data_IF_772272621109
#
_entry.id   IF_772272621109
#
_cell.length_a   1.000
_cell.length_b   1.000
_cell.length_c   1.000
_cell.angle_alpha   90.00
_cell.angle_beta   90.00
_cell.angle_gamma   90.00
#
_symmetry.space_group_name_H-M   'P 1'
#
loop_
_entity.id
_entity.type
_entity.pdbx_description
1 polymer ?
#
# COMPACT_ATOMS: atom_id res chain seq x y z
N UNK A 1 16.08 26.77 -11.56
CA UNK A 1 14.61 27.00 -11.92
C UNK A 1 13.53 26.56 -11.07
N UNK A 2 12.83 27.36 -10.16
CA UNK A 2 11.84 26.43 -9.75
C UNK A 2 10.74 25.91 -10.62
N UNK A 3 10.63 24.87 -10.61
CA UNK A 3 9.65 24.14 -11.52
C UNK A 3 7.85 25.34 -11.06
N UNK A 4 7.34 25.81 -12.02
CA UNK A 4 6.23 25.84 -11.53
C UNK A 4 5.39 25.02 -11.67
N UNK A 5 4.57 24.62 -10.01
CA UNK A 5 3.83 23.32 -10.29
C UNK A 5 2.88 23.43 -11.22
N UNK A 6 2.31 22.65 -12.31
CA UNK A 6 1.78 22.78 -12.76
C UNK A 6 0.33 21.91 -11.99
N UNK A 7 -1.12 22.88 -12.33
CA UNK A 7 -1.72 22.28 -11.61
C UNK A 7 -3.08 22.67 -12.05
N UNK A 8 -4.31 21.62 -12.44
CA UNK A 8 -5.40 22.09 -12.65
C UNK A 8 -5.97 23.26 -12.40
N UNK A 9 -5.69 23.99 -12.82
CA UNK A 9 -6.48 25.63 -12.81
C UNK A 9 -8.09 26.08 -12.09
N UNK A 10 -8.95 24.88 -12.70
CA UNK A 10 -10.03 24.73 -12.44
C UNK A 10 -10.95 23.73 -10.88
N UNK A 11 -10.66 24.94 -9.87
CA UNK A 11 -10.88 24.77 -8.51
C UNK A 11 -11.66 23.47 -8.22
N UNK A 12 -12.94 22.92 -8.68
CA UNK A 12 -13.94 22.08 -8.82
C UNK A 12 -13.39 21.24 -9.59
N UNK A 13 -12.91 21.18 -10.24
CA UNK A 13 -12.35 19.52 -11.01
C UNK A 13 -11.04 19.38 -10.14
N UNK A 14 -9.93 20.09 -9.50
CA UNK A 14 -9.12 19.72 -8.36
C UNK A 14 -9.66 18.97 -7.49
N UNK A 15 -10.67 19.57 -6.65
CA UNK A 15 -11.45 19.19 -5.38
C UNK A 15 -11.97 17.63 -5.54
N UNK A 16 -12.49 17.29 -7.13
CA UNK A 16 -12.82 15.94 -7.36
C UNK A 16 -11.63 15.08 -7.72
N UNK A 17 -10.98 15.17 -8.51
CA UNK A 17 -10.03 14.47 -8.68
C UNK A 17 -8.60 14.22 -7.09
N UNK A 18 -8.96 14.97 -6.12
CA UNK A 18 -8.48 15.02 -5.05
C UNK A 18 -9.34 13.89 -4.11
N UNK A 19 -10.29 14.51 -3.98
CA UNK A 19 -11.52 13.30 -3.59
C UNK A 19 -11.68 11.82 -4.65
N UNK A 20 -11.11 11.30 -5.34
CA UNK A 20 -11.02 9.93 -6.34
C UNK A 20 -9.89 9.77 -5.89
N UNK A 21 -8.48 10.44 -5.56
CA UNK A 21 -7.08 10.60 -5.71
C UNK A 21 -7.22 9.69 -4.20
N UNK A 22 -7.83 10.25 -3.56
CA UNK A 22 -7.85 9.68 -2.00
C UNK A 22 -8.98 8.06 -1.80
N UNK A 23 -9.62 8.43 -2.24
CA UNK A 23 -10.75 7.17 -1.99
C UNK A 23 -9.67 5.83 -2.32
N UNK A 24 -9.61 5.98 -3.94
CA UNK A 24 -8.46 5.24 -4.90
C UNK A 24 -7.89 4.89 -3.91
N UNK A 25 -6.08 5.62 -2.93
CA UNK A 25 -5.70 5.62 -2.03
C UNK A 25 -5.84 4.31 -1.18
N UNK A 26 -6.90 4.47 -0.64
CA UNK A 26 -7.70 3.71 0.59
C UNK A 26 -8.42 3.04 0.24
N UNK A 27 -9.02 2.90 -1.04
CA UNK A 27 -9.85 0.98 -1.20
C UNK A 27 -9.73 0.31 -2.61
N UNK A 28 -8.40 0.95 -3.38
CA UNK A 28 -7.53 0.32 -4.35
C UNK A 28 -6.08 -0.08 -3.76
N UNK A 29 -5.20 0.45 -3.99
CA UNK A 29 -3.62 0.91 -3.71
C UNK A 29 -3.26 2.23 -3.23
N UNK A 30 -2.00 1.51 -2.55
CA UNK A 30 -0.79 2.83 -2.05
C UNK A 30 -0.19 3.47 -2.84
N UNK A 31 0.22 2.65 -3.78
CA UNK A 31 1.52 3.19 -4.69
C UNK A 31 0.86 2.60 -6.19
N UNK A 32 1.09 3.46 -7.40
CA UNK A 32 0.59 3.06 -8.67
C UNK A 32 2.33 2.88 -9.18
N UNK A 33 2.44 1.68 -9.41
CA UNK A 33 3.98 1.43 -9.92
C UNK A 33 4.00 1.94 -11.17
N UNK A 34 4.94 2.43 -12.37
CA UNK A 34 5.19 3.17 -13.39
C UNK A 34 3.86 4.09 -13.85
N UNK A 35 3.54 5.38 -13.15
CA UNK A 35 2.32 5.92 -13.28
C UNK A 35 2.18 6.32 -14.62
N UNK A 36 2.78 6.67 -15.34
CA UNK A 36 2.70 7.44 -16.87
C UNK A 36 2.72 6.08 -17.74
N UNK A 37 3.35 4.98 -17.15
CA UNK A 37 3.01 3.92 -17.85
C UNK A 37 1.90 3.46 -18.39
N UNK A 38 0.89 3.06 -16.81
CA UNK A 38 -0.52 3.04 -16.65
C UNK A 38 -1.69 3.71 -16.71
N UNK A 39 -1.18 5.13 -17.15
CA UNK A 39 -2.37 6.05 -16.91
C UNK A 39 -2.30 6.79 -18.87
N UNK A 40 -1.35 6.20 -19.69
CA UNK A 40 -1.06 6.28 -20.70
C UNK A 40 -1.67 4.91 -21.45
N UNK A 41 -2.25 3.84 -21.09
CA UNK A 41 -2.36 2.70 -21.27
C UNK A 41 -3.42 2.75 -22.27
N UNK A 42 -3.39 2.05 -23.25
CA UNK A 42 -5.21 1.76 -23.99
C UNK A 42 -5.62 0.26 -23.29
N UNK A 43 -6.94 0.61 -23.03
CA UNK A 43 -7.70 -0.13 -22.31
C UNK A 43 -8.20 -1.47 -23.20
N UNK A 44 -7.45 -2.69 -22.63
CA UNK A 44 -7.97 -3.79 -23.46
C UNK A 44 -9.18 -4.71 -22.93
N UNK A 45 -10.16 -4.45 -24.32
CA UNK A 45 -11.52 -4.77 -23.63
C UNK A 45 -11.35 -6.49 -23.41
N UNK A 46 -10.50 -7.26 -23.55
CA UNK A 46 -10.41 -8.70 -23.39
C UNK A 46 -9.46 -8.87 -22.20
N UNK A 47 -9.39 -7.79 -21.15
CA UNK A 47 -8.85 -7.65 -19.98
C UNK A 47 -9.81 -8.79 -19.34
N UNK A 48 -9.03 -9.78 -18.23
CA UNK A 48 -9.39 -10.96 -17.39
C UNK A 48 -8.96 -10.46 -16.32
N UNK A 49 -9.82 -9.91 -14.97
CA UNK A 49 -9.16 -9.48 -13.69
C UNK A 49 -8.67 -10.45 -13.14
N UNK A 50 -8.70 -11.87 -13.30
CA UNK A 50 -8.36 -13.20 -12.87
C UNK A 50 -6.87 -13.48 -13.45
N UNK A 51 -6.48 -12.67 -14.14
CA UNK A 51 -4.77 -12.47 -14.99
C UNK A 51 -4.17 -11.53 -14.26
N UNK A 52 -4.65 -10.49 -13.41
CA UNK A 52 -3.80 -9.14 -12.56
C UNK A 52 -2.63 -9.21 -12.39
N UNK A 53 -1.94 -11.16 -11.68
CA UNK A 53 -1.30 -11.19 -11.28
C UNK A 53 0.29 -12.04 -11.97
N UNK A 54 -0.61 -11.96 -13.93
CA UNK A 54 0.82 -13.37 -14.20
C UNK A 54 1.59 -12.42 -15.28
N UNK A 55 1.47 -11.28 -15.32
CA UNK A 55 2.36 -10.65 -16.30
C UNK A 55 2.16 -9.00 -15.65
N UNK A 56 3.41 -8.28 -16.07
CA UNK A 56 3.18 -6.55 -15.40
C UNK A 56 2.39 -6.06 -16.56
N UNK A 57 2.21 -6.32 -17.69
CA UNK A 57 0.98 -5.54 -18.22
C UNK A 57 -0.03 -5.68 -17.83
N UNK A 58 -0.64 -7.46 -17.76
CA UNK A 58 -1.63 -7.72 -17.32
C UNK A 58 -2.16 -6.74 -15.52
N UNK A 59 -0.71 -6.32 -15.14
CA UNK A 59 -1.11 -5.99 -13.79
C UNK A 59 -1.31 -4.41 -13.98
N UNK A 60 -0.82 -3.55 -15.25
CA UNK A 60 -1.10 -2.27 -15.47
C UNK A 60 -2.38 -2.13 -16.28
N UNK A 61 -3.27 -3.16 -16.73
CA UNK A 61 -4.51 -3.05 -16.87
C UNK A 61 -4.94 -3.04 -15.99
N UNK A 62 -4.72 -3.99 -15.21
CA UNK A 62 -5.87 -4.26 -13.84
C UNK A 62 -5.95 -2.93 -12.87
N UNK A 63 -4.76 -2.30 -12.48
CA UNK A 63 -4.48 -0.69 -12.12
C UNK A 63 -5.62 0.15 -13.41
N UNK A 64 -5.00 0.33 -14.47
CA UNK A 64 -6.10 1.42 -15.43
C UNK A 64 -7.48 1.21 -15.17
N UNK A 65 -7.87 -0.30 -15.15
CA UNK A 65 -9.15 -0.55 -14.73
C UNK A 65 -9.89 -0.27 -13.59
N UNK A 66 -9.51 -0.62 -12.43
CA UNK A 66 -9.56 0.35 -11.19
C UNK A 66 -9.07 1.73 -10.97
N UNK A 67 -8.63 2.25 -11.87
CA UNK A 67 -8.70 4.13 -11.87
C UNK A 67 -9.80 4.34 -13.01
N UNK A 68 -10.58 3.60 -13.71
CA UNK A 68 -11.54 4.19 -14.74
C UNK A 68 -12.41 4.03 -13.55
N UNK A 69 -12.70 2.76 -12.79
CA UNK A 69 -14.11 2.69 -12.12
C UNK A 69 -13.87 3.59 -10.65
N UNK A 70 -12.96 4.45 -10.70
CA UNK A 70 -12.84 5.28 -9.67
C UNK A 70 -13.18 6.67 -10.20
N UNK A 71 -12.47 6.78 -11.13
CA UNK A 71 -12.22 8.14 -11.97
C UNK A 71 -13.64 8.18 -12.87
N UNK A 72 -14.57 9.05 -12.72
CA UNK A 72 -15.92 9.43 -13.46
C UNK A 72 -15.36 9.41 -14.95
N UNK A 73 -16.08 8.45 -15.66
CA UNK A 73 -15.83 8.12 -16.87
C UNK A 73 -15.91 9.47 -18.79
N UNK A 74 -16.85 10.85 -17.71
CA UNK A 74 -16.34 11.92 -18.54
C UNK A 74 -14.95 12.21 -18.35
N UNK A 75 -13.95 11.81 -17.46
CA UNK A 75 -12.53 12.12 -17.67
C UNK A 75 -11.60 11.46 -18.10
N UNK A 76 -12.33 10.11 -18.16
CA UNK A 76 -11.32 8.63 -19.24
C UNK A 76 -10.71 9.21 -20.49
N UNK A 77 -11.37 10.29 -21.24
CA UNK A 77 -10.42 10.47 -22.47
C UNK A 77 -9.24 11.46 -22.02
N UNK A 78 -9.56 12.25 -20.72
CA UNK A 78 -8.30 13.02 -19.98
C UNK A 78 -7.33 12.14 -19.28
N UNK A 79 -7.56 10.82 -19.10
CA UNK A 79 -6.52 10.84 -18.15
C UNK A 79 -5.15 10.48 -18.48
N UNK A 80 -5.13 10.91 -19.60
CA UNK A 80 -3.27 10.37 -20.58
C UNK A 80 -2.54 12.24 -20.04
N UNK A 81 -3.42 12.91 -19.77
CA UNK A 81 -3.17 14.37 -19.95
C UNK A 81 -2.06 14.44 -18.44
N UNK A 82 -0.99 14.43 -18.94
CA UNK A 82 0.29 14.82 -17.56
C UNK A 82 -0.17 15.59 -16.18
N UNK A 83 -0.80 16.74 -16.42
CA UNK A 83 -1.26 17.55 -15.17
C UNK A 83 -2.23 16.80 -14.50
N UNK A 84 -3.22 16.00 -15.04
CA UNK A 84 -3.92 14.79 -14.48
C UNK A 84 -3.14 13.77 -13.83
N UNK A 85 -2.14 13.09 -13.94
CA UNK A 85 -1.77 12.28 -13.74
C UNK A 85 -0.79 12.76 -12.28
N UNK A 86 0.25 14.12 -12.80
CA UNK A 86 0.91 14.60 -11.60
C UNK A 86 -0.36 15.32 -10.19
N UNK A 87 -1.53 15.41 -10.61
CA UNK A 87 -2.32 15.83 -9.49
C UNK A 87 -2.60 14.72 -8.66
N UNK A 88 -2.89 13.97 -9.32
CA UNK A 88 -3.13 12.70 -8.72
C UNK A 88 -2.18 11.64 -7.51
N UNK A 89 -1.42 11.74 -8.82
CA UNK A 89 -0.13 11.17 -7.63
C UNK A 89 0.36 11.97 -6.54
N UNK A 90 0.47 13.50 -6.51
CA UNK A 90 0.80 14.36 -5.51
C UNK A 90 -0.28 13.96 -4.05
N UNK A 91 -1.75 13.96 -4.43
CA UNK A 91 -2.72 13.47 -3.89
C UNK A 91 -2.45 12.12 -3.14
N UNK A 92 -2.13 11.52 -3.91
CA UNK A 92 -2.16 10.00 -3.26
C UNK A 92 -0.84 10.11 -2.40
N UNK A 93 0.29 10.55 -2.48
CA UNK A 93 1.13 10.62 -1.74
C UNK A 93 1.09 11.24 -0.47
N UNK A 94 0.26 12.54 -0.34
CA UNK A 94 -0.56 13.35 0.44
C UNK A 94 -1.12 12.97 1.43
N UNK A 95 -2.25 11.65 0.89
CA UNK A 95 -2.82 10.71 1.90
C UNK A 95 -2.69 9.66 2.36
N UNK A 96 -1.17 9.28 1.71
CA UNK A 96 -0.11 8.26 2.36
C UNK A 96 0.39 8.86 3.50
N UNK A 97 0.63 9.79 3.50
CA UNK A 97 1.55 10.84 4.59
C UNK A 97 0.75 10.90 6.04
N UNK A 98 -0.38 11.34 5.12
CA UNK A 98 -1.45 11.92 6.10
C UNK A 98 -1.91 10.77 6.90
N UNK A 99 -2.35 9.68 6.30
CA UNK A 99 -2.97 8.55 6.50
C UNK A 99 -1.73 7.85 8.02
N UNK A 100 -0.55 7.86 7.25
CA UNK A 100 0.93 7.23 8.47
C UNK A 100 0.64 7.75 9.68
N UNK A 101 0.38 9.45 9.50
CA UNK A 101 0.51 10.00 10.61
C UNK A 101 -0.57 9.49 11.51
N UNK A 102 -2.03 9.78 11.33
CA UNK A 102 -2.97 9.89 11.81
C UNK A 102 -3.10 8.42 12.61
N UNK A 103 -2.86 7.17 12.16
CA UNK A 103 -2.92 5.67 12.14
C UNK A 103 -1.66 5.98 12.92
N UNK A 104 -0.61 6.75 13.36
CA UNK A 104 0.45 6.77 14.50
C UNK A 104 0.13 7.12 15.84
N UNK A 105 -1.11 8.42 15.52
CA UNK A 105 -1.55 9.47 16.89
C UNK A 105 -2.60 8.25 17.04
N UNK A 106 -3.42 8.01 16.31
CA UNK A 106 -5.10 6.93 16.99
C UNK A 106 -4.75 5.51 16.99
N UNK A 107 -3.25 5.35 16.35
CA UNK A 107 -3.32 3.67 16.56
C UNK A 107 -3.19 3.04 18.02
N UNK A 108 -2.49 3.34 19.07
CA UNK A 108 -2.69 2.52 20.23
C UNK A 108 -4.37 2.50 20.56
N UNK A 109 -4.59 3.51 20.73
CA UNK A 109 -6.35 3.44 21.14
C UNK A 109 -7.17 2.46 20.24
N UNK A 110 -6.97 2.74 18.61
CA UNK A 110 -7.72 1.93 17.88
C UNK A 110 -7.47 0.38 18.01
N UNK A 111 -6.13 -0.01 18.55
CA UNK A 111 -5.49 -1.12 18.43
C UNK A 111 -5.08 -1.80 19.64
N UNK A 112 -5.33 -1.54 20.56
CA UNK A 112 -4.47 -2.05 21.93
C UNK A 112 -3.45 -1.45 22.39
N UNK A 113 -2.26 -0.99 22.00
CA UNK A 113 -1.27 -1.24 21.85
C UNK A 113 -0.97 -0.10 23.01
N UNK A 114 0.21 -0.22 23.97
CA UNK A 114 0.73 0.39 24.68
C UNK A 114 1.64 1.73 23.92
N UNK A 115 0.90 3.12 24.17
CA UNK A 115 1.39 3.93 23.54
C UNK A 115 2.79 4.13 23.30
N UNK A 116 3.88 3.89 24.51
CA UNK A 116 5.18 4.21 24.38
C UNK A 116 5.65 3.28 22.81
N UNK A 117 5.05 2.34 22.01
CA UNK A 117 5.35 1.70 21.26
C UNK A 117 5.21 2.73 19.77
N UNK A 118 4.41 3.77 19.59
CA UNK A 118 4.30 4.49 18.40
C UNK A 118 4.87 5.92 18.69
N UNK A 119 4.68 6.38 19.88
CA UNK A 119 5.33 7.60 20.28
C UNK A 119 6.37 8.39 19.98
N UNK A 120 6.98 7.13 20.85
CA UNK A 120 9.15 7.38 20.87
C UNK A 120 9.45 6.67 19.78
N UNK A 121 9.69 8.08 19.03
CA UNK A 121 10.69 7.82 17.99
C UNK A 121 11.72 6.55 17.96
N UNK A 122 12.70 6.44 18.80
CA UNK A 122 13.64 5.40 19.04
C UNK A 122 13.30 3.83 19.17
N UNK A 123 12.42 3.98 20.22
CA UNK A 123 11.61 2.75 20.39
C UNK A 123 11.33 2.13 19.10
N UNK A 124 9.81 3.22 18.58
CA UNK A 124 9.77 2.38 17.28
C UNK A 124 10.31 1.83 16.41
N UNK A 125 11.46 3.20 15.93
CA UNK A 125 12.39 2.24 15.41
C UNK A 125 13.00 0.74 15.66
N UNK A 126 13.76 0.34 17.10
CA UNK A 126 13.92 -0.56 17.13
C UNK A 126 13.24 -1.93 17.33
N UNK A 127 12.13 -1.66 17.89
CA UNK A 127 10.87 -2.54 17.99
C UNK A 127 10.76 -3.07 16.09
N UNK A 128 10.73 -2.14 15.41
CA UNK A 128 9.80 -2.64 14.45
C UNK A 128 11.29 -2.94 13.08
N UNK A 129 12.40 -3.03 13.52
CA UNK A 129 13.26 -3.28 12.21
C UNK A 129 13.29 -4.78 13.11
N UNK A 130 13.74 -5.26 14.30
CA UNK A 130 13.31 -6.37 15.19
C UNK A 130 12.06 -7.20 14.10
N UNK A 131 11.00 -6.46 14.18
CA UNK A 131 9.78 -7.36 13.78
C UNK A 131 10.03 -7.51 12.30
N UNK A 132 10.23 -6.72 11.35
CA UNK A 132 10.67 -6.32 10.06
C UNK A 132 12.47 -7.39 9.91
N UNK A 133 12.69 -7.99 10.69
CA UNK A 133 14.08 -8.86 10.43
C UNK A 133 14.64 -7.85 9.70
N UNK A 134 15.16 -6.72 10.10
CA UNK A 134 16.09 -5.64 9.60
C UNK A 134 17.54 -6.61 10.02
N UNK A 135 18.77 -6.14 9.14
CA UNK A 135 19.54 -6.27 9.28
C UNK A 135 20.76 -5.71 8.48
N UNK A 136 21.45 -5.10 9.36
CA UNK A 136 22.75 -4.04 8.34
C UNK A 136 23.78 -5.03 7.97
N UNK A 137 24.08 -4.87 6.74
CA UNK A 137 24.87 -4.94 5.88
C UNK A 137 26.14 -4.68 6.45
N UNK A 138 27.48 -5.79 5.75
CA UNK A 138 28.62 -5.34 6.00
C UNK A 138 29.38 -3.50 5.51
N UNK A 139 28.65 -3.24 4.24
CA UNK A 139 28.51 -1.73 3.37
C UNK A 139 27.75 -0.93 4.29
N UNK A 140 27.15 -1.14 5.32
CA UNK A 140 26.02 -0.16 6.20
C UNK A 140 24.72 0.23 4.91
N UNK A 141 24.60 -0.53 3.98
CA UNK A 141 23.68 -0.74 3.65
C UNK A 141 22.42 -1.96 4.48
N UNK A 142 21.36 -1.07 4.97
CA UNK A 142 20.29 -2.24 5.74
C UNK A 142 19.28 -2.90 4.75
N UNK A 143 19.20 -4.11 5.06
CA UNK A 143 18.45 -4.77 3.99
C UNK A 143 17.11 -5.86 5.34
N UNK A 144 16.19 -6.12 4.09
CA UNK A 144 15.06 -7.01 5.16
C UNK A 144 14.72 -8.30 4.92
N UNK A 145 13.99 -9.28 5.35
CA UNK A 145 13.50 -10.49 4.69
C UNK A 145 12.29 -10.10 4.29
N UNK A 146 11.60 -10.66 2.97
CA UNK A 146 10.18 -10.52 2.55
C UNK A 146 9.66 -11.27 3.34
N UNK A 147 9.71 -12.42 3.75
CA UNK A 147 9.06 -13.23 5.30
C UNK A 147 9.22 -12.70 6.52
N UNK A 148 8.77 -12.27 7.20
CA UNK A 148 9.57 -11.39 8.61
C UNK A 148 8.39 -12.17 9.79
N UNK A 149 8.82 -11.66 10.91
CA UNK A 149 8.22 -12.31 11.90
C UNK A 149 6.49 -11.52 12.37
N UNK A 150 6.40 -9.78 11.93
CA UNK A 150 5.72 -9.47 12.33
C UNK A 150 4.26 -9.84 11.52
N UNK A 151 5.02 -10.51 10.30
CA UNK A 151 3.79 -11.38 9.56
C UNK A 151 2.75 -12.41 9.84
N UNK A 152 3.30 -13.28 10.73
CA UNK A 152 2.99 -13.87 11.65
C UNK A 152 1.99 -13.82 12.57
N UNK A 153 1.17 -14.91 13.13
CA UNK A 153 1.00 -14.97 14.71
C UNK A 153 1.78 -15.91 15.14
N UNK A 154 2.62 -15.67 16.40
CA UNK A 154 3.19 -16.80 17.14
C UNK A 154 4.63 -17.44 15.87
N UNK A 155 5.44 -16.21 15.36
CA UNK A 155 6.55 -16.61 14.52
C UNK A 155 7.56 -17.84 14.93
N UNK A 156 7.81 -18.82 14.41
CA UNK A 156 8.38 -19.78 14.72
C UNK A 156 9.85 -19.80 13.98
N UNK A 157 10.08 -19.09 13.14
CA UNK A 157 11.30 -18.64 12.27
C UNK A 157 10.67 -19.08 10.64
N UNK A 158 9.69 -20.04 10.38
CA UNK A 158 9.69 -20.51 9.29
C UNK A 158 8.06 -19.82 8.82
N UNK A 159 7.98 -20.06 7.30
CA UNK A 159 6.86 -19.67 6.54
C UNK A 159 5.70 -20.81 7.25
N UNK A 160 4.72 -20.22 8.06
CA UNK A 160 3.36 -21.57 7.95
C UNK A 160 2.06 -20.30 7.24
N UNK A 161 1.26 -21.19 6.73
CA UNK A 161 0.28 -20.20 5.85
C UNK A 161 -0.98 -19.81 6.42
N UNK A 162 -1.46 -20.90 7.82
CA UNK A 162 -2.06 -20.95 9.12
C UNK A 162 -1.97 -19.61 9.56
N UNK A 163 -0.61 -19.46 9.65
CA UNK A 163 0.11 -18.15 11.08
C UNK A 163 0.64 -16.70 10.39
N UNK A 164 0.29 -16.83 9.26
CA UNK A 164 0.90 -15.47 8.19
C UNK A 164 -0.66 -14.72 8.15
N UNK A 165 -0.96 -13.17 7.65
CA UNK A 165 -1.35 -12.08 7.93
C UNK A 165 -2.02 -12.28 9.25
N UNK A 166 -1.73 -12.65 10.41
CA UNK A 166 -2.80 -12.81 11.53
C UNK A 166 -1.78 -12.29 12.36
N UNK A 167 -1.12 -12.14 12.62
CA UNK A 167 -0.06 -10.70 13.59
C UNK A 167 -1.43 -9.60 14.17
N UNK A 168 -1.71 -9.55 14.92
CA UNK A 168 -2.48 -8.51 15.66
C UNK A 168 -1.48 -6.79 14.92
N UNK A 169 -0.40 -6.92 15.46
CA UNK A 169 0.39 -5.83 14.91
C UNK A 169 0.20 -5.62 13.53
N UNK A 170 0.07 -6.67 12.43
CA UNK A 170 -0.46 -6.35 10.97
C UNK A 170 -1.55 -6.10 10.60
N UNK A 171 -2.71 -6.99 11.35
CA UNK A 171 -3.88 -6.48 11.19
C UNK A 171 -3.86 -4.93 12.00
N UNK A 172 -3.16 -4.41 12.56
CA UNK A 172 -3.65 -3.40 13.11
C UNK A 172 -2.93 -2.48 12.94
N UNK A 173 -1.00 -2.58 12.28
CA UNK A 173 -0.64 -1.29 12.43
C UNK A 173 0.93 -1.11 11.64
N UNK A 174 1.09 -1.94 10.80
CA UNK A 174 2.28 -2.47 9.96
C UNK A 174 2.97 -0.92 9.09
N UNK A 175 1.83 -0.21 8.54
CA UNK A 175 2.30 1.21 8.60
C UNK A 175 2.08 2.12 9.38
N UNK A 176 1.69 2.37 10.60
CA UNK A 176 1.98 3.09 11.79
C UNK A 176 3.92 2.47 12.53
N UNK A 177 3.68 1.50 12.36
CA UNK A 177 5.28 1.11 13.26
C UNK A 177 6.17 1.32 12.00
N UNK A 178 6.01 1.55 11.05
CA UNK A 178 7.06 2.55 9.80
C UNK A 178 8.05 3.27 10.62
N UNK A 179 9.24 3.46 10.13
CA UNK A 179 10.18 4.52 10.40
C UNK A 179 9.86 5.93 9.25
N UNK A 180 8.96 5.06 8.20
CA UNK A 180 9.12 6.16 7.45
C UNK A 180 8.07 7.32 7.26
N UNK A 181 8.17 8.75 7.64
CA UNK A 181 7.29 9.71 7.74
C UNK A 181 6.42 9.94 6.83
N UNK A 182 6.63 9.35 5.55
CA UNK A 182 6.09 9.86 4.43
C UNK A 182 5.62 8.64 3.74
N UNK A 183 5.91 7.72 3.96
CA UNK A 183 5.64 6.28 3.58
C UNK A 183 5.89 5.85 2.05
N UNK A 184 6.77 6.37 1.61
CA UNK A 184 7.73 6.32 0.04
C UNK A 184 7.35 4.72 -0.70
N UNK A 185 7.42 4.47 -1.33
CA UNK A 185 7.48 3.08 -1.98
C UNK A 185 8.73 2.16 -1.85
N UNK A 186 9.66 2.94 -2.11
CA UNK A 186 11.28 2.47 -1.44
C UNK A 186 11.92 3.61 -0.90
N UNK A 187 12.25 3.15 0.39
CA UNK A 187 13.14 3.79 1.45
C UNK A 187 14.58 4.03 0.83
N UNK A 188 14.69 5.41 0.63
CA UNK A 188 16.57 5.37 0.43
C UNK A 188 17.74 4.60 1.13
N UNK A 189 17.54 4.99 2.51
CA UNK A 189 18.39 4.57 3.67
C UNK A 189 17.94 3.18 4.01
N UNK A 190 17.00 2.42 4.52
CA UNK A 190 16.92 0.91 4.87
C UNK A 190 16.57 0.08 3.40
N UNK A 191 16.48 0.95 2.51
CA UNK A 191 16.25 0.30 1.22
C UNK A 191 14.99 -0.98 1.42
N UNK A 192 13.94 -0.81 2.13
CA UNK A 192 12.54 -1.42 1.89
C UNK A 192 11.23 -1.21 0.88
N UNK A 193 11.79 -1.75 0.15
CA UNK A 193 10.89 -1.67 -0.69
C UNK A 193 9.04 -2.18 -0.35
N UNK A 194 8.14 -1.25 0.07
CA UNK A 194 7.10 -1.25 0.64
C UNK A 194 6.01 -1.49 -0.45
N UNK A 195 6.37 -1.13 -1.36
CA UNK A 195 5.39 -1.17 -2.76
C UNK A 195 5.60 -2.63 -2.86
N UNK A 196 7.10 -3.18 -3.39
CA UNK A 196 6.78 -4.67 -3.36
C UNK A 196 6.58 -5.24 -2.48
N UNK A 197 6.23 -5.41 -1.10
CA UNK A 197 5.92 -6.07 -0.18
C UNK A 197 4.66 -6.11 -0.64
N UNK A 198 3.35 -4.75 -0.75
CA UNK A 198 2.32 -4.70 -0.72
C UNK A 198 1.52 -5.32 -2.13
N UNK A 199 2.66 -5.24 -3.00
CA UNK A 199 2.18 -6.33 -4.02
C UNK A 199 2.33 -7.56 -4.29
N UNK A 200 2.83 -8.14 -3.13
CA UNK A 200 3.31 -9.44 -3.50
C UNK A 200 2.28 -9.70 -2.13
N UNK A 201 1.96 -8.81 -1.14
CA UNK A 201 0.24 -9.58 -0.10
C UNK A 201 -0.60 -9.39 -0.68
N UNK A 202 -0.64 -8.58 -1.47
CA UNK A 202 -2.19 -8.57 -2.37
C UNK A 202 -2.07 -9.76 -3.72
N UNK A 203 -1.10 -9.92 -4.31
CA UNK A 203 -1.42 -10.99 -4.81
C UNK A 203 -1.42 -12.43 -4.41
N UNK A 204 -0.88 -12.70 -3.18
CA UNK A 204 -1.04 -13.78 -2.54
C UNK A 204 -2.46 -13.77 -2.13
N UNK A 205 -3.36 -12.84 -1.36
CA UNK A 205 -4.39 -12.43 -1.21
C UNK A 205 -5.29 -12.99 -2.35
N UNK A 206 -4.68 -12.39 -3.58
CA UNK A 206 -5.90 -12.27 -4.70
C UNK A 206 -6.06 -13.32 -5.31
N UNK A 207 -4.62 -14.13 -5.29
CA UNK A 207 -4.74 -15.88 -5.74
C UNK A 207 -5.52 -16.78 -5.15
N UNK A 208 -5.31 -16.16 -3.63
CA UNK A 208 -6.08 -16.90 -2.63
C UNK A 208 -7.22 -17.13 -2.87
N UNK A 209 -7.94 -15.84 -2.84
CA UNK A 209 -9.25 -15.88 -2.99
C UNK A 209 -9.67 -16.11 -4.04
N UNK A 210 -9.39 -16.06 -5.61
CA UNK A 210 -9.65 -16.77 -6.82
C UNK A 210 -9.95 -18.20 -6.70
N UNK A 211 -8.18 -19.02 -6.00
CA UNK A 211 -8.68 -20.32 -5.90
C UNK A 211 -9.08 -20.59 -4.77
N UNK A 212 -9.69 -20.20 -4.13
CA UNK A 212 -10.74 -20.49 -2.86
C UNK A 212 -9.46 -21.46 -1.80
N UNK A 213 -8.47 -20.90 -1.60
CA UNK A 213 -7.63 -21.32 -1.28
C UNK A 213 -7.87 -21.34 0.84
N UNK A 214 -8.39 -22.39 1.44
CA UNK A 214 -8.25 -22.67 3.28
C UNK A 214 -7.75 -21.63 3.63
N UNK A 215 -6.53 -21.29 3.57
CA UNK A 215 -5.90 -20.56 4.36
C UNK A 215 -5.97 -19.22 4.06
N UNK A 216 -6.30 -18.48 2.67
CA UNK A 216 -6.51 -17.19 2.52
C UNK A 216 -8.09 -17.37 2.98
N UNK A 217 -9.57 -17.86 2.84
CA UNK A 217 -10.47 -17.56 3.36
C UNK A 217 -10.97 -17.54 4.28
N UNK A 218 -9.47 -18.12 5.63
CA UNK A 218 -9.40 -18.37 7.08
C UNK A 218 -9.12 -16.98 7.56
N UNK A 219 -8.03 -15.77 7.07
CA UNK A 219 -7.49 -15.07 7.06
C UNK A 219 -8.36 -13.45 6.62
N UNK A 220 -9.36 -13.86 5.29
CA UNK A 220 -10.24 -13.07 5.31
C UNK A 220 -11.31 -13.32 6.54
N UNK A 221 -11.77 -14.34 7.18
CA UNK A 221 -12.86 -14.18 7.97
C UNK A 221 -12.37 -14.18 9.54
N UNK A 222 -11.01 -14.08 9.37
CA UNK A 222 -10.41 -13.47 10.60
C UNK A 222 -10.36 -12.05 10.85
N UNK A 223 -10.33 -11.61 9.49
CA UNK A 223 -10.14 -10.04 9.49
C UNK A 223 -11.81 -9.24 9.57
N UNK A 224 -12.67 -9.90 8.98
CA UNK A 224 -14.14 -9.52 9.52
C UNK A 224 -14.15 -9.71 10.50
N UNK A 225 -14.07 -10.99 11.22
CA UNK A 225 -14.32 -10.67 12.64
C UNK A 225 -13.67 -9.39 13.55
N UNK A 226 -12.26 -9.08 13.00
CA UNK A 226 -12.14 -7.73 13.52
C UNK A 226 -12.69 -6.30 13.22
N UNK A 227 -12.40 -6.44 11.87
CA UNK A 227 -13.04 -5.15 11.50
C UNK A 227 -14.45 -5.05 11.54
N UNK A 228 -15.26 -6.01 11.82
CA UNK A 228 -17.05 -6.17 11.76
C UNK A 228 -17.28 -6.45 12.91
N UNK A 229 -17.02 -6.12 14.20
CA UNK A 229 -17.46 -7.40 15.11
C UNK A 229 -18.89 -7.28 15.44
#
# INVERSE_FOLDING_TARGET
MKSKKVYITDDNQRLRIQAVACKFTYTKMLWIRHPNEVFNLDVDPDYDPSNRFKSLDEQFQGVLYELREEIPAKWHDDMDNEILIRTFMIEMSQQRSNGSHRIRQAGPFIFGCPNEIFHTESVRITTFREDIGFIMGTEGVGSYKKVVKILFKDYEGKFDKWKIFRNPIIMKTRFAASEDKSFQPCRSHTKIDYQEDFEFYLKYLHEGLHSKAPSVLDIIKTWNQVFYP
#
